data_IF_189200818624
#
_entry.id   IF_189200818624
#
_cell.length_a   1.000
_cell.length_b   1.000
_cell.length_c   1.000
_cell.angle_alpha   90.00
_cell.angle_beta   90.00
_cell.angle_gamma   90.00
#
_symmetry.space_group_name_H-M   'P 1'
#
loop_
_entity.id
_entity.type
_entity.pdbx_description
1 polymer ?
#
# COMPACT_ATOMS: atom_id res chain seq x y z
N UNK A 1 -8.64 -18.94 -7.37
CA UNK A 1 -8.51 -19.21 -6.05
C UNK A 1 -8.27 -20.45 -6.15
N UNK A 2 -6.99 -20.21 -5.52
CA UNK A 2 -6.25 -21.38 -5.73
C UNK A 2 -6.15 -22.51 -4.45
N UNK A 3 -6.85 -22.49 -3.33
CA UNK A 3 -6.80 -23.67 -1.91
C UNK A 3 -8.42 -23.26 -1.12
N UNK A 4 -8.76 -23.54 -1.08
CA UNK A 4 -9.71 -23.80 0.10
C UNK A 4 -9.71 -23.70 1.26
N UNK A 5 -7.77 -23.68 1.69
CA UNK A 5 -7.67 -23.79 3.30
C UNK A 5 -7.07 -22.51 3.75
N UNK A 6 -7.93 -22.38 4.66
CA UNK A 6 -7.30 -21.01 5.50
C UNK A 6 -5.50 -21.23 6.57
N UNK A 7 -4.47 -20.65 6.06
CA UNK A 7 -3.19 -20.27 6.58
C UNK A 7 -2.90 -19.24 7.02
N UNK A 8 -3.13 -19.48 8.81
CA UNK A 8 -2.92 -18.18 9.37
C UNK A 8 -0.97 -17.81 9.71
N UNK A 9 -0.65 -16.87 8.96
CA UNK A 9 0.93 -16.04 9.25
C UNK A 9 0.73 -15.15 10.23
N UNK A 10 1.98 -15.24 11.23
CA UNK A 10 2.11 -14.41 12.19
C UNK A 10 3.44 -13.65 11.94
N UNK A 11 3.16 -12.28 12.12
CA UNK A 11 4.97 -11.30 11.72
C UNK A 11 5.88 -11.78 12.75
N UNK A 12 5.57 -12.82 13.97
CA UNK A 12 6.42 -12.58 14.77
C UNK A 12 7.39 -13.69 14.49
N UNK A 13 7.00 -14.54 13.06
CA UNK A 13 7.71 -15.63 12.83
C UNK A 13 8.10 -15.38 11.38
N UNK A 14 8.46 -13.83 10.97
CA UNK A 14 9.29 -13.55 9.99
C UNK A 14 10.21 -13.17 10.57
N UNK A 15 11.11 -13.73 9.28
CA UNK A 15 12.93 -12.74 9.78
C UNK A 15 12.84 -11.74 9.74
N UNK A 16 12.33 -11.05 9.05
CA UNK A 16 12.33 -9.74 8.81
C UNK A 16 11.52 -8.46 9.56
N UNK A 17 10.51 -9.22 10.73
CA UNK A 17 9.71 -8.71 11.12
C UNK A 17 8.24 -8.11 10.32
N UNK A 18 7.96 -8.40 8.91
CA UNK A 18 7.36 -7.86 8.18
C UNK A 18 6.48 -8.95 7.80
N UNK A 19 5.30 -9.30 6.81
CA UNK A 19 4.77 -9.75 6.01
C UNK A 19 4.09 -9.10 4.14
N UNK A 20 4.50 -9.50 3.63
CA UNK A 20 3.90 -9.11 2.23
C UNK A 20 2.92 -10.01 1.60
N UNK A 21 2.01 -9.25 0.68
CA UNK A 21 1.23 -9.85 0.22
C UNK A 21 0.38 -9.11 -0.75
N UNK A 22 -0.26 -10.06 -1.88
CA UNK A 22 -0.94 -9.22 -3.23
C UNK A 22 -1.91 -10.72 -3.66
N UNK A 23 -2.02 -10.59 -4.80
CA UNK A 23 -3.35 -11.30 -5.30
C UNK A 23 -3.01 -12.99 -5.52
N UNK A 24 -2.29 -13.33 -4.99
CA UNK A 24 -2.17 -15.12 -4.86
C UNK A 24 -2.06 -15.54 -3.71
N UNK A 25 -2.35 -16.55 -3.42
CA UNK A 25 -2.00 -17.44 -2.07
C UNK A 25 -0.85 -18.12 -1.93
N UNK A 26 0.08 -17.29 -0.79
CA UNK A 26 1.60 -18.06 -0.76
C UNK A 26 1.23 -19.79 0.07
N UNK A 27 0.02 -19.96 0.42
CA UNK A 27 -0.05 -21.51 0.92
C UNK A 27 -0.86 -21.87 0.12
N UNK A 28 -1.01 -21.77 -1.39
CA UNK A 28 -1.69 -22.06 -2.49
C UNK A 28 -0.63 -22.38 -3.38
N UNK A 29 -1.45 -22.83 -4.73
CA UNK A 29 -0.23 -23.79 -5.52
C UNK A 29 0.75 -22.41 -6.25
N UNK A 30 2.13 -22.94 -5.99
CA UNK A 30 3.16 -21.91 -7.06
C UNK A 30 2.77 -21.61 -8.07
N UNK A 31 2.83 -20.71 -9.09
CA UNK A 31 2.43 -20.18 -10.43
C UNK A 31 1.04 -20.04 -10.92
N UNK A 32 -0.03 -20.41 -9.55
CA UNK A 32 -1.49 -19.73 -9.99
C UNK A 32 -2.34 -18.73 -9.20
N UNK A 33 -2.37 -17.89 -10.31
CA UNK A 33 -2.86 -16.61 -9.69
C UNK A 33 -1.99 -15.12 -10.22
N UNK A 34 -2.32 -14.14 -10.13
CA UNK A 34 -2.04 -12.62 -10.43
C UNK A 34 -1.05 -12.15 -9.44
N UNK A 35 -0.19 -11.38 -10.02
CA UNK A 35 0.72 -10.31 -8.98
C UNK A 35 1.91 -10.78 -8.09
N UNK A 36 2.63 -12.02 -8.84
CA UNK A 36 3.72 -12.25 -8.41
C UNK A 36 4.77 -11.15 -8.73
N UNK A 37 4.66 -10.48 -9.94
CA UNK A 37 6.04 -9.61 -10.09
C UNK A 37 5.72 -7.98 -9.21
N UNK A 38 4.47 -8.03 -9.24
CA UNK A 38 4.42 -6.76 -8.10
C UNK A 38 4.67 -7.33 -6.48
N UNK A 39 4.61 -8.41 -6.34
CA UNK A 39 4.88 -9.07 -5.05
C UNK A 39 6.41 -9.24 -4.86
N UNK A 40 7.06 -9.40 -6.13
CA UNK A 40 8.94 -9.12 -6.03
C UNK A 40 9.14 -8.12 -6.10
N UNK A 41 8.30 -6.97 -6.64
CA UNK A 41 8.33 -5.59 -6.32
C UNK A 41 8.24 -4.84 -5.30
N UNK A 42 7.53 -4.97 -4.57
CA UNK A 42 7.49 -4.91 -3.26
C UNK A 42 8.40 -5.37 -2.32
N UNK A 43 8.77 -6.74 -2.15
CA UNK A 43 9.87 -7.37 -1.38
C UNK A 43 11.32 -6.89 -1.59
N UNK A 44 11.84 -6.28 -2.95
CA UNK A 44 12.77 -5.60 -2.83
C UNK A 44 13.09 -4.42 -2.36
N UNK A 45 11.73 -3.47 -2.80
CA UNK A 45 11.68 -2.43 -1.82
C UNK A 45 11.73 -2.35 -0.48
N UNK A 46 10.76 -3.45 0.31
CA UNK A 46 10.65 -3.45 1.52
C UNK A 46 12.29 -3.89 2.10
N UNK A 47 13.05 -5.10 1.83
CA UNK A 47 14.25 -6.16 2.10
C UNK A 47 15.28 -4.51 2.09
N UNK A 48 15.01 -3.80 1.04
CA UNK A 48 16.10 -2.54 1.51
C UNK A 48 15.93 -2.04 2.78
N UNK A 49 14.81 -0.93 2.54
CA UNK A 49 13.94 -0.35 3.64
C UNK A 49 14.22 -1.02 5.20
N UNK A 50 13.66 -2.15 5.34
CA UNK A 50 13.90 -3.21 6.03
C UNK A 50 15.54 -3.60 6.89
N UNK A 51 16.47 -3.35 6.14
CA UNK A 51 17.85 -3.56 6.37
C UNK A 51 18.79 -2.08 6.86
N UNK A 52 17.68 -1.04 6.29
CA UNK A 52 18.49 0.55 6.48
C UNK A 52 17.56 1.29 7.73
N UNK A 53 16.63 -0.09 8.22
CA UNK A 53 15.51 0.57 9.53
C UNK A 53 14.53 1.40 9.13
N UNK A 54 14.50 1.59 7.54
CA UNK A 54 13.62 2.71 7.51
C UNK A 54 12.25 2.86 6.92
N UNK A 55 11.64 1.93 7.59
CA UNK A 55 10.08 1.94 6.76
C UNK A 55 9.36 2.31 7.77
N UNK A 56 8.85 3.88 7.26
CA UNK A 56 7.72 4.59 7.93
C UNK A 56 6.68 5.02 7.00
N UNK A 57 5.30 5.32 7.81
CA UNK A 57 4.72 5.56 6.58
C UNK A 57 4.85 6.59 5.93
N UNK A 58 5.44 7.56 5.78
CA UNK A 58 6.27 8.57 4.81
C UNK A 58 6.94 7.72 3.65
N UNK A 59 7.70 6.36 4.11
CA UNK A 59 8.43 5.80 2.79
C UNK A 59 7.17 4.74 2.51
N UNK A 60 6.23 4.24 2.67
CA UNK A 60 5.41 3.36 2.32
C UNK A 60 4.46 4.26 1.34
N UNK A 61 4.21 5.27 1.96
CA UNK A 61 3.56 6.14 0.89
C UNK A 61 3.93 7.49 -0.31
N UNK A 62 5.37 7.47 0.07
CA UNK A 62 5.61 8.36 -0.49
C UNK A 62 6.40 7.89 -1.78
N UNK A 63 7.20 6.27 -0.93
CA UNK A 63 8.24 5.95 -1.99
C UNK A 63 7.80 4.55 -2.84
N UNK A 64 7.09 3.35 -1.68
CA UNK A 64 6.63 1.71 -2.09
C UNK A 64 4.94 2.27 -2.96
N UNK A 65 4.26 3.11 -2.67
CA UNK A 65 3.44 3.48 -3.00
C UNK A 65 3.16 3.54 -4.63
N UNK A 66 4.67 4.35 -4.42
CA UNK A 66 4.84 5.29 -5.61
C UNK A 66 5.14 4.80 -6.95
N UNK A 67 5.96 3.29 -6.79
CA UNK A 67 7.45 2.83 -7.31
C UNK A 67 7.16 2.46 -8.86
N UNK A 68 7.64 2.64 -9.54
CA UNK A 68 7.27 2.22 -11.14
C UNK A 68 8.76 1.57 -11.44
N UNK A 69 9.08 0.88 -10.33
CA UNK A 69 10.23 -0.56 -10.85
C UNK A 69 9.21 -1.50 -11.24
N UNK A 70 10.30 -2.37 -12.03
CA UNK A 70 9.97 -3.78 -12.57
C UNK A 70 10.91 -4.93 -12.53
N UNK A 71 10.49 -5.07 -11.12
CA UNK A 71 11.84 -7.04 -10.88
C UNK A 71 12.02 -7.74 -12.64
N UNK A 72 10.76 -7.90 -13.33
CA UNK A 72 11.63 -8.91 -14.59
C UNK A 72 11.99 -8.26 -15.39
N UNK A 73 12.01 -6.89 -15.46
CA UNK A 73 12.58 -6.33 -16.55
C UNK A 73 13.97 -5.72 -16.08
N UNK A 74 14.07 -5.36 -14.37
CA UNK A 74 15.20 -4.88 -13.86
C UNK A 74 15.50 -3.68 -13.98
N UNK A 75 14.54 -2.98 -13.92
CA UNK A 75 14.54 -1.41 -13.84
C UNK A 75 12.85 -0.44 -13.30
N UNK A 76 13.68 1.10 -13.68
CA UNK A 76 12.61 1.84 -12.89
C UNK A 76 12.10 2.72 -14.37
N UNK A 77 11.09 2.62 -14.24
CA UNK A 77 10.03 3.64 -15.29
C UNK A 77 9.62 4.98 -14.76
N UNK A 78 9.87 4.98 -14.23
CA UNK A 78 9.76 6.89 -13.17
C UNK A 78 9.98 7.86 -13.86
N UNK A 79 10.98 7.77 -15.31
CA UNK A 79 11.39 8.98 -15.94
C UNK A 79 10.85 8.54 -17.03
N UNK A 80 10.44 7.14 -17.72
CA UNK A 80 10.09 7.07 -18.94
C UNK A 80 8.80 8.09 -19.01
N UNK A 81 9.12 8.51 -20.65
CA UNK A 81 7.89 9.43 -21.24
C UNK A 81 6.15 8.82 -21.43
N UNK A 82 6.70 7.21 -21.58
CA UNK A 82 4.92 6.48 -21.90
C UNK A 82 5.67 5.05 -21.46
N UNK A 83 4.72 4.38 -21.01
CA UNK A 83 5.17 2.66 -20.49
C UNK A 83 3.42 2.19 -20.52
N UNK A 84 3.67 1.37 -20.75
CA UNK A 84 2.15 0.19 -20.41
C UNK A 84 2.00 -0.45 -18.98
N UNK A 85 0.90 0.62 -18.05
CA UNK A 85 1.12 -0.03 -16.84
C UNK A 85 0.65 -1.22 -16.65
N UNK A 86 1.59 -1.98 -16.36
CA UNK A 86 1.58 -3.47 -16.09
C UNK A 86 2.45 -4.07 -15.40
N UNK A 87 1.78 -4.22 -14.24
CA UNK A 87 2.70 -5.19 -12.90
C UNK A 87 3.56 -4.34 -11.85
N UNK A 88 3.34 -3.03 -12.28
CA UNK A 88 3.60 -1.77 -11.02
C UNK A 88 3.04 -1.96 -9.60
N UNK A 89 3.23 -1.34 -8.54
CA UNK A 89 2.86 -1.18 -7.89
C UNK A 89 1.56 -0.44 -7.44
N UNK A 90 1.54 0.58 -7.85
CA UNK A 90 0.44 1.63 -8.26
C UNK A 90 -0.24 1.47 -10.23
N UNK A 91 -1.52 1.02 -9.99
CA UNK A 91 -1.96 0.57 -11.11
C UNK A 91 -3.11 1.19 -11.38
N UNK A 92 -3.52 2.19 -12.61
CA UNK A 92 -4.44 2.64 -13.23
C UNK A 92 -5.89 2.28 -12.07
N UNK A 93 -6.33 1.17 -12.02
CA UNK A 93 -7.23 0.79 -11.39
C UNK A 93 -7.42 0.68 -9.81
N UNK A 94 -5.79 1.27 -9.33
CA UNK A 94 -6.02 1.85 -7.87
C UNK A 94 -6.77 2.72 -7.46
N UNK A 95 -7.76 2.70 -6.38
CA UNK A 95 -8.82 4.08 -5.55
C UNK A 95 -7.61 4.25 -4.32
N UNK A 96 -6.74 3.41 -4.16
CA UNK A 96 -6.42 4.38 -2.93
C UNK A 96 -4.89 3.51 -2.70
N UNK A 97 -4.24 4.20 -1.26
CA UNK A 97 -2.75 3.76 -0.88
C UNK A 97 -3.12 4.27 0.69
N UNK A 98 -3.37 3.04 1.62
CA UNK A 98 -3.58 3.43 2.46
C UNK A 98 -2.26 2.83 4.09
N UNK A 99 -1.94 3.30 5.32
CA UNK A 99 -1.09 3.00 5.64
C UNK A 99 -1.84 3.51 7.42
N UNK A 100 -1.95 2.38 8.02
CA UNK A 100 -2.59 2.45 9.54
C UNK A 100 -1.67 2.10 10.99
N UNK A 101 -1.12 3.34 10.99
CA UNK A 101 -0.11 3.80 12.37
C UNK A 101 -0.52 3.27 13.50
N UNK A 102 -0.36 2.36 14.39
CA UNK A 102 -0.42 1.84 15.80
C UNK A 102 0.36 2.76 16.80
N UNK A 103 0.11 2.61 17.86
CA UNK A 103 0.68 2.93 18.90
C UNK A 103 1.58 2.36 19.70
N UNK A 104 2.43 2.37 20.64
CA UNK A 104 3.15 1.76 21.25
C UNK A 104 2.45 1.22 22.25
N UNK A 105 2.64 0.30 23.06
CA UNK A 105 2.12 -0.34 24.50
C UNK A 105 2.25 0.67 25.67
N UNK A 106 0.95 1.09 25.95
CA UNK A 106 1.10 1.94 26.76
C UNK A 106 0.65 3.60 26.78
N UNK A 107 0.78 4.01 25.36
CA UNK A 107 0.39 5.22 24.80
C UNK A 107 -1.30 4.79 24.82
N UNK A 108 -2.10 6.14 24.51
CA UNK A 108 -3.40 5.97 23.93
C UNK A 108 -3.67 5.89 22.44
N UNK A 109 -4.71 4.70 22.27
CA UNK A 109 -5.00 4.46 20.82
C UNK A 109 -5.55 5.17 20.17
N UNK A 110 -6.51 6.70 20.32
CA UNK A 110 -6.68 7.43 20.16
C UNK A 110 -5.60 8.67 19.05
N UNK A 111 -3.82 8.31 19.33
CA UNK A 111 -2.88 8.85 18.55
C UNK A 111 -2.78 7.53 16.99
N UNK A 112 -3.50 6.50 17.18
CA UNK A 112 -3.54 5.80 16.08
C UNK A 112 -3.73 6.88 14.63
N UNK A 113 -2.99 6.59 13.45
CA UNK A 113 -2.96 7.49 12.70
C UNK A 113 -2.82 6.44 11.09
N UNK A 114 -4.33 7.34 10.35
CA UNK A 114 -4.42 6.12 9.20
C UNK A 114 -4.19 7.54 7.98
N UNK A 115 -2.68 7.32 7.46
CA UNK A 115 -2.02 8.11 6.29
C UNK A 115 -2.79 7.82 5.22
N UNK A 116 -3.51 8.59 4.64
CA UNK A 116 -4.47 7.99 3.19
C UNK A 116 -4.46 8.92 2.10
N UNK A 117 -4.26 8.10 0.98
CA UNK A 117 -4.23 8.81 -0.40
C UNK A 117 -4.97 7.97 -1.32
N UNK A 118 -5.99 8.94 -1.35
CA UNK A 118 -7.20 8.49 -2.76
C UNK A 118 -6.98 9.09 -4.14
N UNK A 119 -7.47 8.02 -5.18
CA UNK A 119 -7.12 7.36 -6.57
C UNK A 119 -5.68 7.07 -6.65
N UNK A 120 -5.26 7.23 -7.88
CA UNK A 120 -4.04 6.53 -8.57
C UNK A 120 -2.28 7.43 -7.63
N UNK A 121 -1.88 6.84 -6.37
CA UNK A 121 -0.98 6.96 -5.54
C UNK A 121 0.02 8.06 -6.36
N UNK A 122 0.68 8.09 -7.54
CA UNK A 122 1.40 8.84 -8.15
C UNK A 122 0.83 10.17 -8.23
N UNK A 123 0.10 10.43 -8.48
CA UNK A 123 -0.56 11.66 -8.22
C UNK A 123 -1.71 12.68 -7.22
N UNK A 124 -1.51 11.95 -5.96
CA UNK A 124 -1.76 11.41 -5.03
C UNK A 124 -1.59 12.65 -3.90
N UNK A 125 -2.64 12.78 -2.76
CA UNK A 125 -2.03 13.37 -1.60
C UNK A 125 -1.94 13.11 -0.52
N UNK A 126 -1.15 12.76 0.72
CA UNK A 126 -1.56 12.21 1.52
C UNK A 126 -2.36 12.84 2.68
N UNK A 127 -3.22 12.43 3.23
CA UNK A 127 -4.07 13.40 4.12
C UNK A 127 -4.05 12.03 5.52
N UNK A 128 -4.01 12.39 6.75
CA UNK A 128 -4.05 12.07 8.12
C UNK A 128 -5.17 11.95 8.43
N UNK A 129 -5.96 10.79 9.34
CA UNK A 129 -7.01 10.66 9.60
C UNK A 129 -6.71 9.96 11.24
N UNK A 130 -7.35 10.91 12.20
CA UNK A 130 -7.40 10.43 13.51
C UNK A 130 -8.28 9.97 14.28
N UNK A 131 -8.30 9.19 15.66
CA UNK A 131 -9.32 8.58 15.62
C UNK A 131 -9.79 9.64 16.85
N UNK A 132 -11.23 9.68 17.32
CA UNK A 132 -11.94 10.73 17.53
C UNK A 132 -11.88 12.17 17.42
N UNK A 133 -11.19 12.69 16.08
CA UNK A 133 -11.88 13.89 15.74
C UNK A 133 -13.03 14.39 15.53
N UNK A 134 -13.58 14.91 16.22
CA UNK A 134 -14.78 15.85 16.48
C UNK A 134 -15.19 16.01 14.71
N UNK A 135 -14.67 16.70 14.22
CA UNK A 135 -15.33 16.65 12.59
C UNK A 135 -15.07 15.49 11.98
N UNK A 136 -14.66 14.42 12.71
CA UNK A 136 -14.88 12.97 11.75
C UNK A 136 -13.39 13.15 10.73
N UNK A 137 -13.99 12.17 9.73
CA UNK A 137 -13.27 12.08 8.50
C UNK A 137 -12.54 13.27 7.67
N UNK A 138 -11.65 14.01 7.25
CA UNK A 138 -11.36 15.33 6.62
C UNK A 138 -12.17 15.16 5.18
N UNK A 139 -13.03 16.13 5.35
CA UNK A 139 -13.80 16.78 4.20
C UNK A 139 -13.39 15.88 2.35
N UNK A 140 -12.33 16.33 2.32
CA UNK A 140 -11.43 15.96 1.07
C UNK A 140 -11.38 14.43 0.79
N UNK A 141 -11.73 13.53 1.93
CA UNK A 141 -11.58 12.20 1.99
C UNK A 141 -12.94 11.73 1.99
N UNK A 142 -14.13 12.00 2.26
CA UNK A 142 -15.20 11.98 2.12
C UNK A 142 -15.86 11.97 1.03
N UNK A 143 -16.79 11.15 0.43
CA UNK A 143 -17.79 11.05 -0.43
C UNK A 143 -18.98 12.16 -0.39
N UNK A 144 -18.83 12.93 -1.70
CA UNK A 144 -19.70 14.19 -2.39
C UNK A 144 -21.15 13.16 -2.22
N UNK A 145 -21.98 14.52 -1.86
CA UNK A 145 -23.77 13.57 -1.34
C UNK A 145 -24.19 13.47 -2.86
N UNK A 146 -23.89 13.80 -4.14
CA UNK A 146 -24.13 13.83 -5.16
C UNK A 146 -23.44 12.51 -6.14
N UNK A 147 -21.91 12.35 -5.78
CA UNK A 147 -21.05 11.64 -6.73
C UNK A 147 -20.72 10.13 -6.21
N UNK A 148 -20.66 10.25 -4.26
CA UNK A 148 -20.03 9.00 -3.42
C UNK A 148 -18.64 9.19 -3.73
N UNK A 149 -17.99 10.07 -4.53
CA UNK A 149 -16.41 10.62 -4.85
C UNK A 149 -15.98 11.46 -3.87
N UNK A 150 -14.83 11.06 -3.42
CA UNK A 150 -13.85 12.31 -3.13
C UNK A 150 -14.13 13.19 -3.44
N UNK A 151 -13.95 14.41 -3.27
CA UNK A 151 -13.39 15.84 -3.83
C UNK A 151 -11.98 15.66 -4.28
N UNK A 152 -11.14 14.91 -3.43
CA UNK A 152 -9.95 14.53 -3.75
C UNK A 152 -9.68 13.70 -4.62
N UNK A 153 -11.06 13.16 -5.52
CA UNK A 153 -10.77 12.36 -6.45
C UNK A 153 -11.14 13.20 -7.84
N UNK A 154 -11.97 14.40 -7.66
CA UNK A 154 -12.53 15.00 -8.84
C UNK A 154 -11.36 15.73 -9.66
N UNK A 155 -11.24 15.47 -10.52
CA UNK A 155 -9.74 15.68 -11.53
C UNK A 155 -10.32 15.37 -13.09
#
# INVERSE_FOLDING_TARGET
MNSYEVFRYDVKDSPDGYLLRTNYSVSGRPNEGYGYIRYDNAARLFSRAASERSITPEWITGVCSRSFYHTFLGRDFTTDAWVVDQDFIPRRSTSASVVIEGVNPGKSPVFTTMWTMLGYPPCSVVLPVWIGCEYGVPTLLQGAEDSVRSPLCEW
#
